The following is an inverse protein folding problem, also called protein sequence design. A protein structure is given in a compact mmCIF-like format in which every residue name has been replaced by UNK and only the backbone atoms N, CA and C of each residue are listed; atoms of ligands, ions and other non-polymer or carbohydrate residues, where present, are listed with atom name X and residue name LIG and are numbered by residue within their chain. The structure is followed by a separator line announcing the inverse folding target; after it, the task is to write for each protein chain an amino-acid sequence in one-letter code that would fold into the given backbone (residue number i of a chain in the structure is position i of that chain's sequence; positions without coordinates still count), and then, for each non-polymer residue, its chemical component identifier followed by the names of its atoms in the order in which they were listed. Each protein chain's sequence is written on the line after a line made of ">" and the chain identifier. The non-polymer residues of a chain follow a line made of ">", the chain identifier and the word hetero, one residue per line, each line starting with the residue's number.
data_IF_024659809491
#
_entry.id   IF_024659809491
#
_cell.length_a   1.000
_cell.length_b   1.000
_cell.length_c   1.000
_cell.angle_alpha   90.00
_cell.angle_beta   90.00
_cell.angle_gamma   90.00
#
_symmetry.space_group_name_H-M   'P 1'
#
loop_
_entity.id
_entity.type
_entity.pdbx_description
1 polymer ?
#
# COMPACT_ATOMS: atom_id res chain seq x y z
N UNK A 1 79.13 -45.84 -2.44
CA UNK A 1 78.21 -46.61 -3.24
C UNK A 1 76.94 -46.29 -2.33
N UNK A 2 76.88 -46.48 -1.17
CA UNK A 2 76.32 -46.36 0.42
C UNK A 2 75.60 -44.66 0.20
N UNK A 3 76.35 -43.77 -0.10
CA UNK A 3 75.56 -41.81 0.43
C UNK A 3 74.51 -41.51 -0.76
N UNK A 4 75.05 -42.12 -2.14
CA UNK A 4 73.98 -42.22 -3.20
C UNK A 4 72.53 -42.71 -2.53
N UNK A 5 72.34 -44.15 -2.59
CA UNK A 5 70.95 -45.07 -1.30
C UNK A 5 70.17 -43.93 -0.62
N UNK A 6 71.09 -43.85 0.41
CA UNK A 6 70.52 -42.46 1.55
C UNK A 6 70.13 -41.58 0.98
N UNK A 7 70.55 -41.04 -0.27
CA UNK A 7 69.63 -39.47 -0.54
C UNK A 7 68.88 -40.25 -1.17
N UNK A 8 68.67 -40.94 -1.84
CA UNK A 8 67.43 -41.80 -2.68
C UNK A 8 66.31 -41.98 -1.51
N UNK A 9 66.38 -42.48 -0.63
CA UNK A 9 65.60 -43.09 0.85
C UNK A 9 65.02 -42.17 1.35
N UNK A 10 65.51 -40.68 1.71
CA UNK A 10 65.71 -39.63 2.20
C UNK A 10 64.59 -38.71 1.36
N UNK A 11 65.01 -38.79 0.06
CA UNK A 11 64.01 -38.11 -1.08
C UNK A 11 62.85 -38.55 -0.84
N UNK A 12 62.67 -39.95 -0.94
CA UNK A 12 61.47 -40.54 -1.34
C UNK A 12 60.61 -40.71 0.03
N UNK A 13 61.23 -40.48 1.35
CA UNK A 13 60.28 -40.29 2.64
C UNK A 13 60.25 -38.90 2.77
N UNK A 14 60.74 -37.91 2.27
CA UNK A 14 60.39 -36.89 2.60
C UNK A 14 59.41 -36.67 1.57
N UNK A 15 59.27 -37.38 0.36
CA UNK A 15 57.77 -36.64 -0.75
C UNK A 15 56.63 -37.79 0.08
N UNK A 16 57.13 -38.94 0.51
CA UNK A 16 55.74 -39.65 0.94
C UNK A 16 55.35 -38.86 2.57
N UNK A 17 56.21 -38.02 2.97
CA UNK A 17 55.56 -37.31 4.22
C UNK A 17 54.71 -36.34 3.68
N UNK A 18 55.19 -35.51 2.72
CA UNK A 18 54.86 -34.48 1.96
C UNK A 18 53.46 -34.24 1.00
N UNK A 19 53.09 -35.59 0.42
CA UNK A 19 51.85 -36.49 0.21
C UNK A 19 50.84 -36.96 1.13
N UNK A 20 51.22 -37.60 2.38
CA UNK A 20 50.37 -37.78 3.49
C UNK A 20 49.89 -36.41 4.22
N UNK A 21 50.90 -35.58 4.27
CA UNK A 21 51.00 -34.25 4.85
C UNK A 21 49.56 -33.35 3.82
N UNK A 22 49.34 -33.31 2.48
CA UNK A 22 48.60 -32.82 1.47
C UNK A 22 47.57 -33.48 1.61
N UNK A 23 47.08 -34.78 1.71
CA UNK A 23 46.00 -35.79 2.01
C UNK A 23 45.59 -35.34 3.09
N UNK A 24 46.35 -35.15 4.41
CA UNK A 24 45.50 -35.01 5.47
C UNK A 24 44.66 -33.62 6.03
N UNK A 25 45.52 -32.41 4.79
CA UNK A 25 45.02 -31.20 5.33
C UNK A 25 43.85 -30.67 4.07
N UNK A 26 43.53 -31.34 2.78
CA UNK A 26 42.56 -31.92 2.13
C UNK A 26 41.40 -32.66 2.46
N UNK A 27 41.82 -33.76 3.62
CA UNK A 27 40.34 -34.21 4.25
C UNK A 27 39.77 -33.19 5.53
N UNK A 28 40.68 -32.57 5.86
CA UNK A 28 40.34 -31.45 7.10
C UNK A 28 39.67 -30.28 6.55
N UNK A 29 39.94 -29.93 5.39
CA UNK A 29 39.22 -28.92 4.45
C UNK A 29 38.20 -29.32 3.80
N UNK A 30 37.80 -30.79 3.56
CA UNK A 30 36.34 -31.13 2.83
C UNK A 30 35.72 -31.57 3.90
N UNK A 31 36.27 -32.00 5.24
CA UNK A 31 35.26 -31.97 6.57
C UNK A 31 34.72 -31.07 7.11
N UNK A 32 35.56 -29.69 6.94
CA UNK A 32 35.14 -28.58 7.65
C UNK A 32 34.26 -27.80 6.44
N UNK A 33 34.07 -28.28 5.33
CA UNK A 33 33.46 -27.44 4.36
C UNK A 33 31.80 -28.13 4.26
N UNK A 34 32.41 -29.86 4.38
CA UNK A 34 30.62 -29.89 4.14
C UNK A 34 30.22 -29.89 5.91
N UNK A 35 30.97 -29.54 6.90
CA UNK A 35 30.21 -29.22 8.02
C UNK A 35 29.64 -27.69 8.54
N UNK A 36 29.96 -26.84 7.46
CA UNK A 36 29.49 -25.75 7.41
C UNK A 36 28.53 -25.29 6.43
N UNK A 37 28.42 -26.55 5.12
CA UNK A 37 27.14 -26.55 4.45
C UNK A 37 26.32 -27.15 5.17
N UNK A 38 26.16 -28.46 6.14
CA UNK A 38 25.53 -29.00 6.98
C UNK A 38 25.23 -28.24 8.23
N UNK A 39 26.10 -27.13 8.91
CA UNK A 39 25.43 -26.14 9.49
C UNK A 39 24.95 -24.93 9.06
N UNK A 40 24.65 -24.82 7.65
CA UNK A 40 24.17 -23.96 7.01
C UNK A 40 22.68 -24.31 6.80
N UNK A 41 22.58 -25.65 6.16
CA UNK A 41 21.52 -26.28 5.97
C UNK A 41 20.68 -26.95 7.07
N UNK A 42 21.11 -27.05 8.34
CA UNK A 42 20.44 -27.46 9.66
C UNK A 42 19.94 -26.11 10.37
N UNK A 43 20.70 -24.46 9.91
CA UNK A 43 20.52 -23.78 10.58
C UNK A 43 19.77 -22.54 9.33
N UNK A 44 19.06 -22.81 8.95
CA UNK A 44 18.49 -21.77 7.89
C UNK A 44 18.47 -20.14 8.53
N UNK A 45 18.72 -19.68 8.29
CA UNK A 45 18.61 -18.52 9.07
C UNK A 45 16.82 -18.22 8.27
N UNK A 46 16.54 -18.07 9.81
CA UNK A 46 15.40 -18.00 10.05
C UNK A 46 15.19 -16.37 9.55
N UNK A 47 14.66 -15.70 8.73
CA UNK A 47 14.57 -14.13 8.33
C UNK A 47 13.41 -14.37 8.82
N UNK A 48 12.88 -13.70 9.73
CA UNK A 48 11.51 -13.52 10.58
C UNK A 48 11.08 -12.12 10.07
N UNK A 49 10.46 -12.18 8.67
CA UNK A 49 9.78 -11.58 7.61
C UNK A 49 8.75 -10.82 8.99
N UNK A 50 8.77 -9.77 8.97
CA UNK A 50 8.11 -8.72 10.31
C UNK A 50 7.87 -7.98 9.19
N UNK A 51 5.82 -8.09 8.75
CA UNK A 51 5.15 -7.44 7.58
C UNK A 51 4.64 -6.43 8.39
N UNK A 52 5.48 -5.39 8.63
CA UNK A 52 5.01 -4.36 9.18
C UNK A 52 3.67 -3.51 8.94
N UNK A 53 3.66 -3.50 7.29
CA UNK A 53 2.53 -2.87 6.68
C UNK A 53 1.09 -3.36 5.96
N UNK A 54 1.63 -5.00 5.90
CA UNK A 54 0.25 -5.87 5.88
C UNK A 54 1.11 -7.22 6.36
N UNK A 55 0.80 -7.26 7.70
CA UNK A 55 0.94 -8.86 7.69
C UNK A 55 0.28 -10.09 7.66
N UNK A 56 -0.91 -10.14 7.17
CA UNK A 56 -1.59 -11.18 5.86
C UNK A 56 -0.73 -11.50 4.59
N UNK A 57 0.16 -10.78 4.21
CA UNK A 57 0.97 -10.72 2.84
C UNK A 57 -0.06 -10.68 1.49
N UNK A 58 -1.07 -10.45 2.00
CA UNK A 58 -2.30 -10.91 0.76
C UNK A 58 -2.59 -9.71 0.10
N UNK A 59 -2.51 -10.23 -1.28
CA UNK A 59 -3.00 -8.34 -2.23
C UNK A 59 -4.00 -7.85 -1.81
N UNK A 60 -5.07 -8.92 -1.49
CA UNK A 60 -6.46 -8.07 -1.53
C UNK A 60 -6.24 -7.43 -0.11
N UNK A 61 -4.97 -7.14 1.22
CA UNK A 61 -5.26 -6.86 2.56
C UNK A 61 -4.81 -5.06 1.98
N UNK A 62 -3.88 -5.26 0.67
CA UNK A 62 -3.30 -3.85 0.54
C UNK A 62 -4.34 -3.36 -0.10
N UNK A 63 -4.80 -3.25 -1.62
CA UNK A 63 -5.92 -2.74 -2.32
C UNK A 63 -6.75 -2.74 -1.64
N UNK A 64 -7.37 -3.39 -0.95
CA UNK A 64 -8.88 -3.06 -0.68
C UNK A 64 -9.16 -1.61 -0.21
N UNK A 65 -8.60 -1.52 1.19
CA UNK A 65 -8.59 0.12 1.63
C UNK A 65 -8.14 1.36 0.49
N UNK A 66 -7.87 1.22 -0.26
CA UNK A 66 -7.40 2.39 -1.49
C UNK A 66 -8.49 2.06 -1.92
N UNK A 67 -8.98 1.28 -2.95
CA UNK A 67 -10.40 0.91 -3.27
C UNK A 67 -11.67 1.90 -2.60
N UNK A 68 -11.82 1.17 -1.39
CA UNK A 68 -12.89 1.77 -0.57
C UNK A 68 -12.55 3.32 -0.57
N UNK A 69 -11.38 3.56 -0.53
CA UNK A 69 -11.52 5.12 -0.01
C UNK A 69 -11.91 5.76 -1.60
N UNK A 70 -11.36 5.21 -2.59
CA UNK A 70 -11.67 5.46 -4.04
C UNK A 70 -13.52 5.57 -4.09
N UNK A 71 -13.95 4.51 -3.83
CA UNK A 71 -15.65 4.65 -3.50
C UNK A 71 -15.95 5.40 -3.30
N UNK A 72 -15.55 6.05 -1.87
CA UNK A 72 -16.09 6.61 -1.75
C UNK A 72 -16.19 8.39 -2.03
N UNK A 73 -14.38 8.69 -2.84
CA UNK A 73 -14.55 9.77 -3.45
C UNK A 73 -15.18 9.63 -4.47
N UNK A 74 -15.15 8.56 -5.61
CA UNK A 74 -16.38 8.70 -6.35
C UNK A 74 -17.75 9.05 -6.55
N UNK A 75 -18.10 8.10 -5.44
CA UNK A 75 -19.58 8.48 -5.26
C UNK A 75 -20.00 9.85 -4.65
N UNK A 76 -19.27 10.55 -4.05
CA UNK A 76 -19.27 11.80 -3.39
C UNK A 76 -19.13 12.81 -4.90
N UNK A 77 -18.32 12.54 -5.44
CA UNK A 77 -17.66 13.57 -6.71
C UNK A 77 -19.26 13.59 -7.72
N UNK A 78 -19.45 12.05 -8.09
CA UNK A 78 -20.63 11.99 -9.28
C UNK A 78 -22.25 12.15 -8.50
N UNK A 79 -22.34 12.16 -6.66
CA UNK A 79 -23.57 12.61 -6.13
C UNK A 79 -23.62 13.94 -6.13
N UNK A 80 -22.61 14.88 -6.11
CA UNK A 80 -22.86 16.29 -6.07
C UNK A 80 -23.20 16.65 -7.59
N UNK A 81 -21.91 16.41 -8.61
CA UNK A 81 -22.29 16.60 -9.46
C UNK A 81 -23.33 16.61 -10.46
N UNK A 82 -24.40 14.92 -10.22
CA UNK A 82 -25.49 14.84 -10.58
C UNK A 82 -26.62 15.90 -10.20
N UNK A 83 -26.60 15.91 -8.65
CA UNK A 83 -27.84 17.03 -7.95
C UNK A 83 -27.09 18.79 -8.54
N UNK A 84 -26.25 18.61 -9.07
CA UNK A 84 -26.38 20.23 -9.41
C UNK A 84 -26.43 20.01 -10.52
N UNK A 85 -26.40 18.95 -11.92
CA UNK A 85 -26.87 18.98 -13.13
C UNK A 85 -28.14 18.95 -13.02
N UNK A 86 -29.25 18.09 -12.47
CA UNK A 86 -30.25 18.19 -11.98
C UNK A 86 -30.81 19.87 -11.69
N UNK A 87 -30.71 20.43 -11.35
CA UNK A 87 -30.93 21.69 -10.65
C UNK A 87 -30.49 22.43 -11.38
N UNK A 88 -29.92 22.35 -12.46
CA UNK A 88 -29.65 23.10 -13.94
C UNK A 88 -30.49 23.27 -14.37
N UNK A 89 -30.62 21.84 -15.02
CA UNK A 89 -31.86 21.53 -16.05
C UNK A 89 -33.34 22.50 -15.20
N UNK A 90 -33.64 22.03 -13.96
CA UNK A 90 -34.86 22.36 -13.84
C UNK A 90 -35.01 24.01 -13.47
N UNK A 91 -33.95 24.63 -13.00
CA UNK A 91 -34.07 26.14 -12.84
C UNK A 91 -33.51 26.99 -14.07
N UNK A 92 -32.59 26.59 -14.60
CA UNK A 92 -32.05 27.46 -15.47
C UNK A 92 -30.45 28.17 -15.55
N UNK A 93 -30.65 27.81 -14.29
CA UNK A 93 -29.08 28.37 -13.19
C UNK A 93 -28.80 27.78 -11.90
N UNK A 94 -27.69 28.24 -11.56
CA UNK A 94 -27.10 27.16 -10.59
C UNK A 94 -27.36 27.90 -9.31
N UNK A 95 -27.62 28.80 -9.11
CA UNK A 95 -27.67 30.27 -8.25
C UNK A 95 -29.15 31.05 -8.24
N UNK A 96 -29.97 30.46 -7.26
CA UNK A 96 -31.11 31.32 -6.72
C UNK A 96 -31.09 32.74 -7.03
N UNK A 97 -31.87 33.54 -8.01
CA UNK A 97 -31.81 35.07 -8.19
C UNK A 97 -32.38 35.79 -6.91
N UNK A 98 -32.56 34.96 -5.97
CA UNK A 98 -33.20 35.42 -4.20
C UNK A 98 -31.70 36.38 -3.91
N UNK A 99 -31.87 37.36 -3.62
CA UNK A 99 -30.87 38.76 -3.40
C UNK A 99 -29.79 38.33 -1.89
N UNK A 100 -30.97 37.64 -0.89
CA UNK A 100 -30.05 36.86 0.00
C UNK A 100 -28.61 36.37 -0.68
N UNK A 101 -28.93 34.61 -1.41
CA UNK A 101 -27.82 34.01 -1.80
C UNK A 101 -26.69 34.86 -2.66
N UNK A 102 -26.68 36.07 -2.83
CA UNK A 102 -25.45 36.79 -3.82
C UNK A 102 -24.20 36.32 -3.50
N UNK A 103 -23.68 35.98 -2.56
CA UNK A 103 -22.77 35.52 -1.99
C UNK A 103 -22.39 34.18 -2.08
N UNK A 104 -21.74 33.42 -3.71
CA UNK A 104 -21.94 32.39 -4.16
C UNK A 104 -21.15 31.29 -3.29
N UNK A 105 -19.85 31.88 -1.75
CA UNK A 105 -19.52 31.36 -0.91
C UNK A 105 -20.60 30.50 0.18
N UNK A 106 -21.36 31.16 0.08
CA UNK A 106 -22.49 30.59 1.46
C UNK A 106 -23.22 29.06 0.62
N UNK A 107 -23.55 29.29 -0.28
CA UNK A 107 -24.35 28.29 -0.99
C UNK A 107 -23.13 27.22 -1.28
N UNK A 108 -21.84 27.35 -1.66
CA UNK A 108 -20.96 26.38 -1.54
C UNK A 108 -20.49 25.76 -0.23
N UNK A 109 -20.68 26.58 0.88
CA UNK A 109 -20.60 26.34 2.45
C UNK A 109 -22.21 25.47 2.61
N UNK A 110 -23.61 25.73 3.05
CA UNK A 110 -24.64 25.11 2.76
C UNK A 110 -24.87 23.86 1.92
N UNK A 111 -24.53 23.41 0.73
CA UNK A 111 -24.23 22.20 0.48
C UNK A 111 -23.29 21.60 0.89
N UNK A 112 -21.82 21.99 1.50
CA UNK A 112 -20.84 20.95 1.84
C UNK A 112 -21.54 20.48 3.16
N UNK A 113 -22.41 21.43 4.21
CA UNK A 113 -22.30 21.13 5.29
C UNK A 113 -23.73 19.89 5.10
N UNK A 114 -24.26 19.85 3.75
CA UNK A 114 -25.42 19.39 3.85
C UNK A 114 -24.98 17.58 3.24
N UNK A 115 -23.76 17.93 2.56
CA UNK A 115 -23.05 16.45 1.98
C UNK A 115 -22.63 15.82 3.12
N UNK A 116 -21.53 16.76 3.89
CA UNK A 116 -20.72 16.12 4.35
C UNK A 116 -21.20 15.28 5.59
N UNK A 117 -21.56 15.70 6.57
CA UNK A 117 -21.80 14.38 7.46
C UNK A 117 -22.60 13.18 6.65
N UNK A 118 -23.04 13.03 5.71
CA UNK A 118 -23.89 11.65 5.46
C UNK A 118 -22.61 10.57 4.57
N UNK A 119 -21.59 11.38 3.92
CA UNK A 119 -20.16 10.74 3.45
C UNK A 119 -19.73 10.42 4.93
N UNK A 120 -19.39 11.06 5.99
CA UNK A 120 -19.05 11.24 7.28
C UNK A 120 -19.73 9.28 7.54
N UNK A 121 -20.76 9.50 7.80
CA UNK A 121 -21.37 8.01 8.36
C UNK A 121 -20.69 7.27 7.70
N UNK A 122 -20.87 7.15 5.88
CA UNK A 122 -20.81 6.40 4.77
C UNK A 122 -19.21 6.31 5.34
N UNK A 123 -18.64 7.18 5.49
CA UNK A 123 -16.99 6.48 5.64
C UNK A 123 -16.55 6.02 6.64
N UNK A 124 -17.04 6.73 8.06
CA UNK A 124 -17.30 6.11 8.76
C UNK A 124 -17.82 3.90 8.56
N UNK A 125 -18.44 4.14 8.26
CA UNK A 125 -18.98 2.43 7.33
C UNK A 125 -18.02 1.77 6.60
N UNK A 126 -17.41 2.60 5.44
CA UNK A 126 -16.82 1.98 4.73
C UNK A 126 -15.39 1.54 5.68
N UNK A 127 -14.76 2.36 6.49
CA UNK A 127 -13.35 2.51 7.26
C UNK A 127 -13.27 1.28 7.99
N UNK A 128 -14.09 1.29 9.16
CA UNK A 128 -14.74 0.37 10.51
C UNK A 128 -15.30 -0.40 10.54
N UNK A 129 -16.27 -0.81 9.55
CA UNK A 129 -17.07 -1.63 9.35
C UNK A 129 -16.74 -2.93 8.65
N UNK A 130 -16.48 -2.46 7.12
CA UNK A 130 -16.24 -3.34 6.25
C UNK A 130 -14.73 -4.11 6.29
N UNK A 131 -13.82 -3.04 6.82
CA UNK A 131 -12.66 -4.18 6.95
C UNK A 131 -12.76 -5.10 8.22
N UNK A 132 -13.37 -4.81 9.05
CA UNK A 132 -13.84 -6.11 10.22
C UNK A 132 -14.45 -7.59 9.40
N UNK A 133 -15.59 -7.11 8.29
CA UNK A 133 -15.88 -8.37 7.67
C UNK A 133 -14.89 -8.95 6.92
N UNK A 134 -13.89 -8.19 6.38
CA UNK A 134 -12.87 -8.74 5.25
C UNK A 134 -11.73 -9.72 6.52
N UNK A 135 -11.73 -9.45 7.59
CA UNK A 135 -10.69 -9.34 8.35
C UNK A 135 -9.23 -8.36 8.31
N UNK A 136 -9.28 -7.46 7.53
CA UNK A 136 -8.63 -6.50 7.30
C UNK A 136 -7.63 -5.77 8.27
N UNK A 137 -6.09 -6.26 8.44
CA UNK A 137 -5.79 -5.90 9.73
C UNK A 137 -5.63 -4.06 9.62
N UNK A 138 -6.33 -3.46 10.40
CA UNK A 138 -5.96 -1.95 10.83
C UNK A 138 -5.25 -1.37 11.67
N UNK A 139 -3.97 -0.93 11.20
CA UNK A 139 -2.57 -0.73 12.07
C UNK A 139 -2.73 0.74 12.85
N UNK A 140 -3.41 1.66 11.90
CA UNK A 140 -3.89 3.34 11.77
C UNK A 140 -4.99 2.98 12.94
N UNK A 141 -3.98 4.22 14.13
CA UNK A 141 -5.44 4.30 15.26
C UNK A 141 -6.87 5.19 14.55
N UNK A 142 -8.20 4.56 15.22
CA UNK A 142 -9.22 5.15 15.08
C UNK A 142 -9.56 6.84 15.01
N UNK A 143 -8.78 6.60 15.86
CA UNK A 143 -8.95 8.43 15.78
C UNK A 143 -8.46 9.29 14.75
N UNK A 144 -6.72 9.11 14.85
CA UNK A 144 -5.81 9.14 13.56
C UNK A 144 -7.17 9.33 12.05
N UNK A 145 -7.71 7.91 12.14
CA UNK A 145 -8.49 7.72 10.52
C UNK A 145 -9.45 8.72 10.74
N UNK A 146 -10.10 9.05 11.59
CA UNK A 146 -11.27 9.70 11.93
C UNK A 146 -10.69 11.41 11.51
N UNK A 147 -9.39 12.02 11.96
CA UNK A 147 -9.09 12.70 11.74
C UNK A 147 -8.72 13.04 10.27
N UNK A 148 -8.03 12.21 9.75
CA UNK A 148 -7.54 12.22 7.88
C UNK A 148 -9.08 11.96 7.32
N UNK A 149 -9.91 11.32 7.30
CA UNK A 149 -11.42 11.18 6.46
C UNK A 149 -12.02 12.48 6.47
N UNK A 150 -11.91 13.50 7.71
CA UNK A 150 -12.63 14.67 7.65
C UNK A 150 -12.20 15.36 6.75
N UNK A 151 -10.75 15.96 6.68
CA UNK A 151 -10.62 16.69 5.42
C UNK A 151 -10.54 16.55 4.44
N UNK A 152 -10.21 15.21 4.43
CA UNK A 152 -9.94 14.35 2.96
C UNK A 152 -11.64 14.88 2.06
N UNK A 153 -12.65 14.36 2.81
CA UNK A 153 -13.98 14.19 2.84
C UNK A 153 -14.60 16.10 1.81
N UNK A 154 -13.75 16.84 2.45
CA UNK A 154 -13.63 18.39 2.70
C UNK A 154 -13.44 18.85 1.66
N UNK A 155 -12.06 18.18 1.26
CA UNK A 155 -11.34 18.50 -0.28
C UNK A 155 -12.16 17.21 -1.17
N UNK A 156 -12.76 16.66 -1.09
CA UNK A 156 -13.33 16.00 -2.09
C UNK A 156 -14.97 16.64 -2.74
N UNK A 157 -15.82 17.05 -1.28
CA UNK A 157 -16.74 18.22 -1.41
C UNK A 157 -16.45 19.80 -2.27
N UNK A 158 -15.17 20.13 -1.85
CA UNK A 158 -14.71 20.71 -2.64
C UNK A 158 -14.52 21.02 -4.00
N UNK A 159 -13.91 20.02 -4.57
CA UNK A 159 -13.29 19.21 -5.82
C UNK A 159 -14.98 19.07 -6.14
N UNK A 160 -15.58 18.35 -5.99
CA UNK A 160 -17.03 17.85 -6.89
C UNK A 160 -17.99 19.30 -6.63
N UNK A 161 -17.63 20.21 -5.84
CA UNK A 161 -18.57 21.85 -6.04
C UNK A 161 -18.18 22.72 -7.36
N UNK A 162 -16.78 22.27 -7.20
CA UNK A 162 -16.28 22.89 -8.69
C UNK A 162 -16.15 22.46 -9.73
N UNK A 163 -15.83 21.06 -9.87
CA UNK A 163 -16.51 20.46 -11.18
C UNK A 163 -17.92 20.62 -11.52
N UNK A 164 -19.06 20.68 -10.07
CA UNK A 164 -20.67 21.10 -11.10
C UNK A 164 -20.25 22.64 -11.68
N UNK A 165 -19.62 22.96 -11.10
CA UNK A 165 -19.63 24.69 -11.91
C UNK A 165 -19.19 24.36 -13.28
N UNK A 166 -18.23 23.96 -13.54
CA UNK A 166 -17.35 23.52 -15.34
C UNK A 166 -18.81 22.71 -16.26
N UNK A 167 -18.86 21.66 -14.71
CA UNK A 167 -19.85 20.94 -15.87
C UNK A 167 -21.21 21.96 -16.86
N UNK A 168 -21.16 21.71 -18.07
CA UNK A 168 -22.09 22.53 -18.48
C UNK A 168 -23.91 21.61 -18.79
N UNK A 169 -23.49 20.63 -18.73
CA UNK A 169 -25.02 19.68 -19.10
C UNK A 169 -24.64 18.41 -18.45
N UNK A 170 -26.17 17.58 -18.53
CA UNK A 170 -26.69 16.38 -18.06
C UNK A 170 -25.20 15.37 -17.91
N UNK A 171 -24.47 15.37 -18.62
CA UNK A 171 -23.48 14.54 -19.08
C UNK A 171 -22.21 14.24 -18.50
N UNK A 172 -21.82 15.34 -18.38
CA UNK A 172 -20.49 16.04 -17.88
C UNK A 172 -20.07 14.98 -16.61
N UNK A 173 -21.65 14.96 -15.08
CA UNK A 173 -20.80 14.33 -14.84
C UNK A 173 -20.06 12.70 -15.04
N UNK A 174 -20.42 12.12 -15.99
CA UNK A 174 -20.05 10.39 -16.21
C UNK A 174 -18.72 11.00 -16.82
N UNK A 175 -17.98 12.04 -17.61
CA UNK A 175 -17.25 12.54 -17.74
C UNK A 175 -16.22 12.29 -17.07
N UNK A 176 -16.63 13.24 -15.56
CA UNK A 176 -15.75 13.33 -15.15
C UNK A 176 -15.47 11.93 -13.85
N UNK A 177 -16.30 11.28 -13.60
CA UNK A 177 -16.22 10.20 -13.07
C UNK A 177 -15.29 8.88 -14.03
N UNK A 178 -14.90 9.31 -15.17
CA UNK A 178 -14.39 8.35 -16.02
C UNK A 178 -12.43 8.85 -15.99
N UNK A 179 -12.57 10.11 -16.02
CA UNK A 179 -11.07 10.86 -15.52
C UNK A 179 -10.48 11.01 -14.18
N UNK A 180 -11.65 10.82 -13.28
CA UNK A 180 -11.13 10.66 -12.16
C UNK A 180 -10.60 9.32 -11.54
#
# INVERSE_FOLDING_TARGET
>A
MGALLNYKALAQAASDVSLAMGKEIQMKRLDYASRIEQEIAVSPVKIAEVKLFNPQGGFTSFIMPAVLILVIQQSLLLGVATLAGIRRDRYGKMIPRNRHYRQAWKIVLGKAVLYLPVYLVMGYWVLFIVPRFFSLTQIAGKAELMLFLFPFLLACAFMALAASFLSKGREYPFLLFVFT
#
